data_IF_552073868947
#
_entry.id   IF_552073868947
#
_cell.length_a   1.000
_cell.length_b   1.000
_cell.length_c   1.000
_cell.angle_alpha   90.00
_cell.angle_beta   90.00
_cell.angle_gamma   90.00
#
_symmetry.space_group_name_H-M   'P 1'
#
loop_
_entity.id
_entity.type
_entity.pdbx_description
1 polymer ?
#
# COMPACT_ATOMS: atom_id res chain seq x y z
N UNK A 1 16.72 1.35 -3.53
CA UNK A 1 16.23 1.38 -1.97
C UNK A 1 16.48 -0.09 -1.30
N UNK A 2 16.68 -0.98 -1.63
CA UNK A 2 17.15 -2.40 -0.80
C UNK A 2 18.67 -2.04 -0.56
N UNK A 3 19.60 -1.31 -1.77
CA UNK A 3 20.94 -1.16 -1.26
C UNK A 3 21.21 -0.55 0.15
N UNK A 4 20.12 0.69 -0.01
CA UNK A 4 20.21 1.65 1.32
C UNK A 4 19.35 1.43 2.61
N UNK A 5 19.25 0.08 2.71
CA UNK A 5 18.60 -0.34 4.41
C UNK A 5 16.89 0.34 4.22
N UNK A 6 16.31 0.42 2.99
CA UNK A 6 15.16 1.07 3.36
C UNK A 6 14.07 0.13 3.61
N UNK A 7 13.36 0.02 5.13
CA UNK A 7 12.71 -0.86 5.18
C UNK A 7 11.06 -0.37 5.70
N UNK A 8 10.27 -1.28 5.16
CA UNK A 8 8.84 -0.89 5.76
C UNK A 8 7.97 -1.94 6.35
N UNK A 9 7.62 -1.58 7.87
CA UNK A 9 6.73 -2.87 8.45
C UNK A 9 5.96 -2.41 9.42
N UNK A 10 5.53 -2.94 10.09
CA UNK A 10 4.51 -2.63 11.09
C UNK A 10 5.42 -2.74 12.55
N UNK A 11 5.71 -4.18 12.31
CA UNK A 11 6.83 -4.39 13.74
C UNK A 11 8.08 -5.14 13.41
N UNK A 12 8.88 -5.19 13.89
CA UNK A 12 9.86 -6.64 13.55
C UNK A 12 9.34 -7.70 13.84
N UNK A 13 10.14 -8.49 13.14
CA UNK A 13 9.51 -10.17 13.17
C UNK A 13 9.40 -10.74 14.47
N UNK A 14 10.83 -10.85 15.30
CA UNK A 14 11.01 -10.66 16.44
C UNK A 14 9.76 -10.89 17.77
N UNK A 15 8.99 -9.47 17.48
CA UNK A 15 7.98 -8.85 17.96
C UNK A 15 6.97 -9.52 17.73
N UNK A 16 6.82 -9.99 16.51
CA UNK A 16 5.35 -10.79 16.07
C UNK A 16 5.52 -11.85 16.65
N UNK A 17 6.74 -13.16 16.92
CA UNK A 17 6.97 -14.23 17.30
C UNK A 17 6.54 -14.25 18.95
N UNK A 18 6.33 -12.82 19.90
CA UNK A 18 6.70 -13.43 20.77
C UNK A 18 4.76 -12.56 21.45
N UNK A 19 4.33 -11.80 19.91
CA UNK A 19 2.49 -11.33 20.11
C UNK A 19 1.84 -12.86 19.80
N UNK A 20 2.06 -13.46 18.70
CA UNK A 20 1.74 -14.77 18.13
C UNK A 20 1.77 -16.00 18.39
N UNK A 21 3.11 -16.38 19.23
CA UNK A 21 3.31 -17.34 19.86
C UNK A 21 3.84 -18.39 18.56
N UNK A 22 4.03 -17.35 17.18
CA UNK A 22 4.97 -18.13 16.45
C UNK A 22 6.04 -18.12 16.63
N UNK A 23 6.57 -19.46 16.26
CA UNK A 23 8.51 -19.73 16.54
C UNK A 23 8.99 -18.67 15.20
N UNK A 24 10.04 -18.15 15.70
CA UNK A 24 11.02 -16.80 14.87
C UNK A 24 11.36 -17.63 13.36
N UNK A 25 11.56 -18.55 13.72
CA UNK A 25 11.90 -19.61 12.11
C UNK A 25 10.95 -19.83 11.36
N UNK A 26 9.78 -20.47 11.75
CA UNK A 26 8.39 -20.47 10.57
C UNK A 26 8.17 -18.92 10.40
N UNK A 27 8.25 -17.71 11.02
CA UNK A 27 7.97 -16.79 10.56
C UNK A 27 8.79 -15.89 9.68
N UNK A 28 10.41 -16.66 9.71
CA UNK A 28 11.25 -16.54 8.89
C UNK A 28 11.23 -16.96 7.43
N UNK A 29 10.14 -18.34 7.27
CA UNK A 29 9.80 -18.63 6.35
C UNK A 29 9.00 -17.97 5.42
N UNK A 30 7.97 -17.73 6.42
CA UNK A 30 6.96 -16.74 5.70
C UNK A 30 7.03 -15.24 5.20
N UNK A 31 7.91 -14.64 5.55
CA UNK A 31 9.25 -13.06 5.18
C UNK A 31 8.95 -13.90 3.94
N UNK A 32 9.54 -14.75 3.50
CA UNK A 32 10.25 -14.79 2.26
C UNK A 32 8.66 -14.86 1.01
N UNK A 33 7.84 -15.54 1.36
CA UNK A 33 6.29 -15.63 0.23
C UNK A 33 5.02 -15.19 0.68
N UNK A 34 4.91 -14.81 1.88
CA UNK A 34 4.12 -13.55 2.41
C UNK A 34 4.13 -12.00 2.88
N UNK A 35 3.95 -11.26 1.62
CA UNK A 35 4.42 -9.75 1.29
C UNK A 35 4.19 -9.08 2.71
N UNK A 36 3.15 -9.64 3.51
CA UNK A 36 2.07 -9.17 4.73
C UNK A 36 3.58 -8.66 5.88
N UNK A 37 4.55 -10.12 5.57
CA UNK A 37 5.57 -10.19 6.74
C UNK A 37 6.49 -9.92 6.32
N UNK A 38 6.87 -9.45 5.41
CA UNK A 38 8.08 -8.87 4.65
C UNK A 38 8.42 -7.46 4.64
N UNK A 39 9.68 -7.26 5.02
CA UNK A 39 10.04 -5.93 5.67
C UNK A 39 10.64 -4.63 4.65
N UNK A 40 10.62 -5.50 2.99
CA UNK A 40 10.61 -4.54 1.90
C UNK A 40 9.84 -3.69 1.61
N UNK A 41 10.50 -2.62 0.90
CA UNK A 41 9.70 -1.11 0.58
C UNK A 41 9.06 -1.63 -0.40
N UNK A 42 9.82 -2.82 -1.19
CA UNK A 42 9.07 -3.14 -2.82
C UNK A 42 7.67 -3.80 -1.86
N UNK A 43 7.50 -4.66 -1.24
CA UNK A 43 5.94 -5.12 -0.82
C UNK A 43 5.09 -3.87 -0.38
N UNK A 44 5.68 -2.86 -0.07
CA UNK A 44 4.73 -1.58 0.29
C UNK A 44 4.51 -0.90 -0.73
N UNK A 45 5.51 -1.02 -2.01
CA UNK A 45 5.03 -0.49 -3.11
C UNK A 45 4.25 -1.40 -3.97
N UNK A 46 4.10 -2.56 -3.83
CA UNK A 46 3.00 -3.69 -4.75
C UNK A 46 1.59 -3.21 -3.95
N UNK A 47 1.47 -3.05 -2.52
CA UNK A 47 0.62 -2.34 -2.11
C UNK A 47 -0.18 -1.42 -2.27
N UNK A 48 0.51 -0.55 -3.14
CA UNK A 48 0.04 0.74 -3.19
C UNK A 48 0.54 1.98 -2.36
N UNK A 49 1.23 1.42 -1.16
CA UNK A 49 1.85 2.31 -0.24
C UNK A 49 2.72 3.67 -0.45
N UNK A 50 3.53 3.19 -1.81
CA UNK A 50 4.30 4.20 -2.29
C UNK A 50 4.02 4.07 -3.78
N UNK A 51 4.36 5.95 -4.08
CA UNK A 51 4.19 6.11 -5.76
C UNK A 51 4.99 6.09 -6.59
N UNK A 52 6.54 6.19 -6.22
CA UNK A 52 7.67 5.95 -6.56
C UNK A 52 8.75 5.47 -5.72
N UNK A 53 9.15 4.06 -6.20
CA UNK A 53 10.67 3.97 -5.65
C UNK A 53 11.66 4.73 -5.98
N UNK A 54 12.26 5.42 -5.29
CA UNK A 54 13.93 6.57 -5.69
C UNK A 54 14.90 5.34 -5.62
N UNK A 55 15.82 5.18 -6.71
CA UNK A 55 16.52 4.03 -6.55
C UNK A 55 17.87 4.72 -6.41
N UNK A 56 17.97 6.20 -6.42
CA UNK A 56 19.19 6.74 -5.89
C UNK A 56 18.76 8.03 -5.03
N UNK A 57 19.04 8.12 -3.87
CA UNK A 57 19.20 9.78 -3.29
C UNK A 57 19.73 11.01 -3.99
N UNK A 58 20.47 10.83 -5.06
CA UNK A 58 20.84 12.03 -5.97
C UNK A 58 19.71 12.05 -6.91
N UNK A 59 18.19 11.40 -6.96
CA UNK A 59 17.37 11.69 -7.97
C UNK A 59 16.31 12.19 -6.93
N UNK A 60 16.01 12.45 -5.49
CA UNK A 60 15.27 12.37 -4.33
C UNK A 60 14.87 13.88 -4.95
N UNK A 61 15.35 14.78 -5.41
CA UNK A 61 15.10 16.25 -5.54
C UNK A 61 14.02 16.42 -6.85
N UNK A 62 14.51 15.69 -7.96
CA UNK A 62 13.58 15.72 -9.14
C UNK A 62 12.79 14.69 -9.09
N UNK A 63 12.68 13.49 -8.34
CA UNK A 63 11.31 13.09 -8.31
C UNK A 63 10.85 13.51 -6.95
N UNK A 64 10.86 14.37 -6.61
CA UNK A 64 10.20 15.28 -5.38
C UNK A 64 9.18 16.38 -5.66
N UNK A 65 10.08 17.02 -6.62
CA UNK A 65 9.48 18.30 -7.59
C UNK A 65 8.58 17.93 -8.71
N UNK A 66 8.61 17.19 -9.59
CA UNK A 66 7.85 15.82 -10.42
C UNK A 66 6.39 15.75 -9.55
N UNK A 67 6.52 15.12 -8.35
CA UNK A 67 5.28 14.57 -7.50
C UNK A 67 4.53 15.95 -6.98
N UNK A 68 5.27 16.78 -6.79
CA UNK A 68 4.80 18.00 -6.10
C UNK A 68 3.75 18.42 -7.20
N UNK A 69 4.55 18.82 -8.60
CA UNK A 69 4.09 19.32 -10.08
C UNK A 69 2.66 18.54 -9.99
N UNK A 70 2.69 16.98 -10.37
CA UNK A 70 1.83 16.03 -10.89
C UNK A 70 0.91 16.22 -9.48
N UNK A 71 0.76 16.12 -8.36
CA UNK A 71 -0.58 16.65 -7.26
C UNK A 71 -1.09 17.77 -7.51
N UNK A 72 -0.41 18.93 -7.87
CA UNK A 72 -1.13 20.32 -8.03
C UNK A 72 -1.58 20.44 -9.57
N UNK A 73 -1.40 19.65 -10.56
CA UNK A 73 -1.66 19.79 -11.75
C UNK A 73 -3.56 18.99 -11.64
N UNK A 74 -3.09 17.87 -10.71
CA UNK A 74 -4.01 16.82 -10.75
C UNK A 74 -5.67 17.73 -9.96
N UNK A 75 -5.33 18.24 -8.96
CA UNK A 75 -5.88 19.47 -7.91
C UNK A 75 -6.62 20.48 -8.94
N UNK A 76 -5.76 20.73 -9.51
CA UNK A 76 -6.48 21.91 -10.47
C UNK A 76 -7.46 21.50 -11.44
N UNK A 77 -7.46 20.10 -11.98
CA UNK A 77 -7.93 19.32 -12.40
C UNK A 77 -9.76 19.15 -11.48
N UNK A 78 -9.64 19.18 -10.62
CA UNK A 78 -10.70 18.39 -9.81
C UNK A 78 -10.47 16.90 -9.76
N UNK A 79 -9.47 16.14 -10.11
CA UNK A 79 -8.81 14.96 -9.72
C UNK A 79 -8.40 14.17 -9.01
N UNK A 80 -8.80 14.51 -7.49
CA UNK A 80 -8.45 14.13 -6.05
C UNK A 80 -9.12 12.79 -5.63
N UNK A 81 -10.13 12.06 -6.88
CA UNK A 81 -9.89 10.41 -6.58
C UNK A 81 -8.79 10.26 -6.86
N UNK A 82 -7.84 10.37 -7.96
CA UNK A 82 -6.59 10.11 -8.60
C UNK A 82 -5.54 10.38 -7.54
N UNK A 83 -5.63 10.99 -6.25
CA UNK A 83 -4.75 11.36 -5.04
C UNK A 83 -5.65 10.32 -3.94
N UNK A 84 -4.74 10.63 -2.21
CA UNK A 84 -5.31 9.66 -1.51
C UNK A 84 -5.23 8.19 -1.76
N UNK A 85 -6.30 8.14 -0.49
CA UNK A 85 -6.44 6.45 -0.36
C UNK A 85 -7.04 6.05 -1.50
N UNK A 86 -8.16 6.46 -2.33
CA UNK A 86 -8.62 5.58 -3.31
C UNK A 86 -7.99 5.33 -4.47
N UNK A 87 -6.83 5.87 -4.69
CA UNK A 87 -5.13 6.09 -5.67
C UNK A 87 -4.42 4.67 -5.33
N UNK A 88 -4.19 5.26 -3.88
CA UNK A 88 -3.61 3.96 -3.38
C UNK A 88 -3.74 2.37 -3.21
N UNK A 89 -5.13 2.62 -3.37
CA UNK A 89 -5.95 1.01 -3.14
C UNK A 89 -6.13 0.55 -4.35
N UNK A 90 -6.00 1.58 -5.84
CA UNK A 90 -6.35 1.11 -7.08
C UNK A 90 -4.95 0.64 -7.38
N UNK A 91 -3.60 1.17 -7.16
CA UNK A 91 -2.46 1.42 -7.79
C UNK A 91 -1.91 -0.20 -7.34
N UNK A 92 -2.58 0.00 -5.85
CA UNK A 92 -1.94 -1.17 -5.15
C UNK A 92 -2.92 -2.38 -5.80
N UNK A 93 -3.99 -2.61 -6.30
CA UNK A 93 -4.46 -4.02 -7.17
C UNK A 93 -3.88 -3.74 -8.19
N UNK A 94 -3.68 -2.92 -9.38
CA UNK A 94 -2.89 -3.27 -10.37
C UNK A 94 -1.96 -4.03 -10.44
N UNK A 95 -1.01 -3.15 -9.30
CA UNK A 95 0.23 -4.18 -8.75
C UNK A 95 0.03 -5.63 -8.38
N UNK A 96 -1.04 -5.76 -7.88
CA UNK A 96 -1.77 -7.09 -7.43
C UNK A 96 -1.21 -7.43 -6.01
N UNK A 97 -0.87 -6.26 -5.12
CA UNK A 97 -1.06 -6.80 -3.67
C UNK A 97 -2.53 -6.92 -3.09
N UNK A 98 -3.33 -5.76 -3.27
CA UNK A 98 -4.54 -5.16 -2.89
C UNK A 98 -5.78 -5.66 -3.55
N UNK A 99 -5.93 -6.61 -3.99
CA UNK A 99 -7.24 -7.54 -5.34
C UNK A 99 -7.93 -7.54 -4.52
N UNK A 100 -8.00 -8.28 -3.34
CA UNK A 100 -9.25 -8.13 -2.66
C UNK A 100 -10.44 -7.16 -1.70
N UNK A 101 -9.12 -6.30 -1.93
CA UNK A 101 -9.82 -4.47 -1.63
C UNK A 101 -10.64 -4.07 -2.15
N UNK A 102 -10.67 -4.56 -4.16
CA UNK A 102 -11.46 -3.91 -4.68
C UNK A 102 -13.17 -4.78 -4.52
N UNK A 103 -12.62 -6.21 -4.38
CA UNK A 103 -14.08 -6.75 -3.86
C UNK A 103 -14.60 -6.80 -2.49
N UNK A 104 -14.12 -6.45 -1.89
CA UNK A 104 -14.45 -6.13 -0.27
C UNK A 104 -15.48 -4.93 0.02
N UNK A 105 -14.93 -3.38 -1.75
CA UNK A 105 -15.78 -2.06 -1.75
C UNK A 105 -16.93 -2.58 -1.87
N UNK A 106 -16.77 -3.13 -3.29
CA UNK A 106 -18.21 -3.47 -4.22
C UNK A 106 -19.02 -4.28 -3.24
N UNK A 107 -18.82 -5.10 -2.24
CA UNK A 107 -19.48 -6.25 -1.83
C UNK A 107 -20.37 -4.93 -0.49
N UNK A 108 -19.36 -4.12 0.27
CA UNK A 108 -19.99 -2.92 1.16
C UNK A 108 -21.18 -2.40 0.51
N UNK A 109 -21.03 -1.53 -0.87
CA UNK A 109 -21.78 -1.00 -1.27
C UNK A 109 -23.16 -1.36 -1.96
N UNK A 110 -22.46 -2.92 -2.70
CA UNK A 110 -24.00 -3.72 -2.95
C UNK A 110 -24.61 -4.01 -1.56
N UNK A 111 -24.15 -4.17 -0.30
CA UNK A 111 -24.93 -4.51 1.08
C UNK A 111 -25.92 -3.12 1.20
N UNK A 112 -25.22 -1.91 0.74
CA UNK A 112 -25.46 -0.76 1.39
C UNK A 112 -26.74 -0.20 0.75
N UNK A 113 -26.77 -0.54 -0.88
CA UNK A 113 -27.55 -0.11 -1.99
C UNK A 113 -29.33 -0.80 -1.11
N UNK A 114 -28.78 -1.90 -0.91
CA UNK A 114 -30.02 -2.96 -0.89
C UNK A 114 -30.82 -2.83 0.55
N UNK A 115 -30.28 -1.57 1.48
CA UNK A 115 -30.62 -1.56 2.64
C UNK A 115 -31.19 -0.39 2.71
N UNK A 116 -30.88 0.76 1.63
CA UNK A 116 -31.37 2.23 1.26
C UNK A 116 -32.69 2.09 1.28
N UNK A 117 -33.54 1.74 0.64
CA UNK A 117 -34.77 1.69 0.72
C UNK A 117 -35.60 1.54 2.25
N UNK A 118 -35.04 0.72 3.18
CA UNK A 118 -35.24 0.49 4.42
C UNK A 118 -34.72 2.16 5.90
N UNK A 119 -34.25 2.65 5.34
CA UNK A 119 -33.42 3.83 5.70
C UNK A 119 -34.33 5.15 5.34
N UNK A 120 -34.59 5.06 4.07
CA UNK A 120 -35.57 6.33 3.51
C UNK A 120 -37.49 6.05 4.29
#
# INVERSE_FOLDING_TARGET
PRDYGTIVHVMPTTSIAVITKIPLERLNELVKTNPVFASGAEFFYDLGGIDEMVKKPEDMRATILKTVKEVRDLRKQGKDDQLGIWHRGEVGAQRGGRKKRMEAIKKMQEEYEKMLPELL
#
